data_IF_565973296504
#
_entry.id   IF_565973296504
#
_cell.length_a   1.000
_cell.length_b   1.000
_cell.length_c   1.000
_cell.angle_alpha   90.00
_cell.angle_beta   90.00
_cell.angle_gamma   90.00
#
_symmetry.space_group_name_H-M   'P 1'
#
loop_
_entity.id
_entity.type
_entity.pdbx_description
1 polymer ?
#
# COMPACT_ATOMS: atom_id res chain seq x y z
N UNK A 1 -20.89 -7.16 3.07
CA UNK A 1 -20.25 -6.83 2.85
C UNK A 1 -19.82 -5.82 2.59
N UNK A 2 -19.64 -5.63 2.33
CA UNK A 2 -19.42 -4.86 1.76
C UNK A 2 -18.47 -3.69 1.82
N UNK A 3 -19.16 -4.16 0.65
CA UNK A 3 -17.99 -3.46 0.77
C UNK A 3 -18.01 -1.92 0.70
N UNK A 4 -17.68 -1.30 1.38
CA UNK A 4 -18.39 0.02 1.53
C UNK A 4 -16.76 0.83 1.11
N UNK A 5 -16.66 0.28 0.30
CA UNK A 5 -15.61 1.69 -0.68
C UNK A 5 -16.04 1.84 -1.99
N UNK A 6 -16.13 2.74 -2.83
CA UNK A 6 -16.94 3.07 -4.27
C UNK A 6 -16.32 2.23 -4.83
N UNK A 7 -16.79 1.90 -6.11
CA UNK A 7 -16.03 0.89 -7.25
C UNK A 7 -14.92 1.94 -8.14
N UNK A 8 -13.82 1.37 -8.28
CA UNK A 8 -12.85 2.22 -8.18
C UNK A 8 -11.75 2.48 -7.27
N UNK A 9 -11.72 2.08 -6.53
CA UNK A 9 -11.14 2.38 -4.55
C UNK A 9 -10.82 0.91 -4.23
N UNK A 10 -9.00 0.89 -3.95
CA UNK A 10 -9.21 -0.45 -3.22
C UNK A 10 -8.41 -0.31 -2.52
N UNK A 11 -8.39 -1.13 -0.95
CA UNK A 11 -7.83 -0.80 0.49
C UNK A 11 -6.83 -1.64 0.29
N UNK A 12 -5.80 -1.28 1.34
CA UNK A 12 -5.06 -2.33 1.03
C UNK A 12 -4.58 -2.39 2.71
N UNK A 13 -4.36 -3.70 3.71
CA UNK A 13 -4.20 -2.89 4.99
C UNK A 13 -2.12 -2.72 5.14
N UNK A 14 -1.38 -2.47 6.14
CA UNK A 14 -0.16 -2.61 6.86
C UNK A 14 -0.16 -2.64 8.13
N UNK A 15 1.58 -3.00 8.31
CA UNK A 15 1.36 -3.16 9.91
C UNK A 15 1.46 -1.83 10.21
N UNK A 16 2.54 -1.30 9.75
CA UNK A 16 3.03 0.16 10.30
C UNK A 16 3.61 0.92 8.79
N UNK A 17 3.51 2.10 9.37
CA UNK A 17 3.93 3.29 8.93
C UNK A 17 5.91 3.26 9.64
N UNK A 18 6.73 3.43 8.56
CA UNK A 18 8.31 3.43 8.64
C UNK A 18 8.87 4.56 8.78
N UNK A 19 8.27 5.34 7.76
CA UNK A 19 9.10 6.16 7.44
C UNK A 19 7.98 7.19 6.74
N UNK A 20 7.99 8.70 6.55
CA UNK A 20 7.03 9.04 5.96
C UNK A 20 7.75 10.67 5.13
N UNK A 21 7.44 10.60 4.51
CA UNK A 21 8.45 11.71 4.04
C UNK A 21 7.28 12.89 2.79
N UNK A 22 7.77 14.31 2.23
CA UNK A 22 7.14 14.88 1.48
C UNK A 22 6.30 14.23 0.28
N UNK A 23 7.01 13.36 0.11
CA UNK A 23 6.65 12.77 -1.77
C UNK A 23 6.24 11.34 -1.19
N UNK A 24 6.35 10.74 -0.32
CA UNK A 24 6.21 9.14 -0.09
C UNK A 24 6.13 8.89 1.11
N UNK A 25 5.72 7.45 1.63
CA UNK A 25 5.44 7.30 2.78
C UNK A 25 6.26 5.67 2.31
N UNK A 26 6.49 5.01 3.31
CA UNK A 26 7.55 3.84 3.38
C UNK A 26 6.56 2.87 4.40
N UNK A 27 5.75 2.02 3.96
CA UNK A 27 4.95 0.72 4.69
C UNK A 27 5.64 -0.50 4.60
N UNK A 28 4.97 -0.93 6.37
CA UNK A 28 5.71 -2.36 6.17
C UNK A 28 4.63 -3.08 6.66
N UNK A 29 4.20 -3.83 5.12
CA UNK A 29 3.22 -4.36 4.83
C UNK A 29 2.87 -5.37 6.00
N UNK A 30 3.86 -6.76 5.88
CA UNK A 30 3.82 -7.51 6.70
C UNK A 30 5.29 -7.18 7.18
N UNK A 31 5.84 -8.18 8.31
CA UNK A 31 7.38 -8.01 8.70
C UNK A 31 8.31 -8.56 7.42
N UNK A 32 9.45 -7.64 7.13
CA UNK A 32 10.02 -7.91 5.88
C UNK A 32 10.21 -7.32 4.71
N UNK A 33 8.28 -6.92 4.71
CA UNK A 33 8.05 -6.17 3.65
C UNK A 33 7.81 -4.85 3.83
N UNK A 34 8.45 -4.04 3.17
CA UNK A 34 8.13 -2.87 2.89
C UNK A 34 8.19 -2.13 1.63
N UNK A 35 7.10 -1.23 1.40
CA UNK A 35 7.27 -0.53 0.14
C UNK A 35 6.82 1.16 0.26
N UNK A 36 7.71 1.58 -0.58
CA UNK A 36 7.48 3.09 -0.60
C UNK A 36 6.45 3.34 -1.69
N UNK A 37 5.42 4.13 -1.31
CA UNK A 37 4.18 4.80 -2.26
C UNK A 37 4.06 6.48 -2.23
N UNK A 38 4.44 6.78 -3.45
CA UNK A 38 4.05 8.30 -3.50
C UNK A 38 2.74 8.52 -2.87
N UNK A 39 3.08 9.51 -2.18
CA UNK A 39 2.14 10.39 -1.23
C UNK A 39 0.84 10.82 -2.39
N UNK A 40 0.86 11.21 -3.57
CA UNK A 40 0.08 11.37 -4.41
C UNK A 40 -1.37 9.81 -5.27
N UNK A 41 -0.22 8.84 -4.89
CA UNK A 41 -1.12 7.56 -4.77
C UNK A 41 -2.08 7.42 -3.77
N UNK A 42 -2.15 7.85 -2.65
CA UNK A 42 -2.68 7.50 -1.67
C UNK A 42 -4.74 8.24 -1.80
N UNK A 43 -5.26 8.15 -1.85
CA UNK A 43 -6.56 8.49 -1.56
C UNK A 43 -6.74 9.22 -0.46
N UNK A 44 -6.83 8.37 0.58
CA UNK A 44 -7.06 7.99 2.13
C UNK A 44 -6.48 7.39 2.90
N UNK A 45 -5.47 7.68 4.01
CA UNK A 45 -4.50 6.93 4.88
C UNK A 45 -5.41 6.91 6.48
N UNK A 46 -5.64 5.88 6.71
CA UNK A 46 -5.57 5.23 7.54
C UNK A 46 -4.73 4.50 8.86
N UNK A 47 -5.17 4.56 10.14
CA UNK A 47 -3.90 3.96 11.03
C UNK A 47 -3.56 2.42 10.59
N UNK A 48 -3.85 1.79 10.06
CA UNK A 48 -3.79 0.48 9.65
C UNK A 48 -4.03 0.22 7.96
N UNK A 49 -4.57 1.00 7.03
CA UNK A 49 -4.39 0.35 5.82
C UNK A 49 -4.82 1.80 5.10
N UNK A 50 -4.64 1.92 3.81
CA UNK A 50 -4.82 3.06 2.96
C UNK A 50 -5.62 2.10 1.74
N UNK A 51 -6.39 3.89 1.15
CA UNK A 51 -7.08 3.17 -0.31
C UNK A 51 -6.14 4.07 -1.39
N UNK A 52 -6.39 3.13 -2.35
CA UNK A 52 -5.83 3.88 -3.48
C UNK A 52 -6.90 3.76 -4.62
N UNK A 53 -6.85 4.37 -6.14
CA UNK A 53 -7.27 3.59 -7.03
C UNK A 53 -7.11 2.58 -7.06
N UNK A 54 -8.23 1.93 -8.16
CA UNK A 54 -8.17 0.80 -8.93
C UNK A 54 -6.84 0.67 -9.97
N UNK A 55 -6.57 1.63 -10.62
CA UNK A 55 -5.26 1.19 -11.48
C UNK A 55 -4.53 1.34 -11.39
N UNK A 56 -4.17 2.19 -9.82
CA UNK A 56 -2.42 2.38 -8.76
C UNK A 56 -2.83 0.88 -7.98
N UNK A 57 -4.00 0.35 -7.54
CA UNK A 57 -3.62 -0.76 -6.61
C UNK A 57 -3.08 -2.16 -7.62
N UNK A 58 -3.05 -2.14 -8.88
CA UNK A 58 -2.27 -3.21 -9.50
C UNK A 58 -0.65 -3.06 -9.62
N UNK A 59 -0.60 -1.52 -9.44
CA UNK A 59 1.15 -0.99 -9.34
C UNK A 59 1.33 -1.39 -7.65
N UNK A 60 0.38 -1.43 -6.89
CA UNK A 60 0.77 -1.86 -5.32
C UNK A 60 0.91 -3.39 -4.99
N UNK A 61 0.26 -3.93 -5.79
CA UNK A 61 0.44 -5.17 -5.96
C UNK A 61 1.59 -5.73 -6.62
N UNK A 62 1.99 -5.53 -7.34
CA UNK A 62 3.27 -5.75 -8.15
C UNK A 62 4.36 -5.23 -7.30
N UNK A 63 4.28 -4.04 -6.17
CA UNK A 63 5.38 -3.83 -5.46
C UNK A 63 5.70 -4.59 -4.46
N UNK A 64 4.57 -4.97 -3.78
CA UNK A 64 4.56 -6.24 -3.10
C UNK A 64 4.96 -7.81 -3.28
N UNK A 65 4.75 -8.05 -4.64
CA UNK A 65 5.09 -9.43 -4.89
C UNK A 65 6.56 -8.69 -5.16
N UNK A 66 7.08 -7.93 -5.56
CA UNK A 66 8.74 -7.68 -6.30
C UNK A 66 9.05 -7.94 -4.48
N UNK A 67 8.77 -7.78 -3.58
CA UNK A 67 9.72 -7.52 -2.52
C UNK A 67 9.41 -9.14 -1.91
N UNK A 68 8.08 -9.64 -1.99
CA UNK A 68 8.36 -11.15 -1.60
C UNK A 68 9.23 -11.86 -2.45
N UNK A 69 9.36 -11.62 -3.36
CA UNK A 69 10.37 -12.56 -4.51
C UNK A 69 11.96 -12.51 -4.18
N UNK A 70 12.51 -10.95 -3.49
CA UNK A 70 13.16 -10.70 -3.16
C UNK A 70 13.86 -11.27 -1.90
N UNK A 71 12.30 -11.79 -1.08
CA UNK A 71 12.71 -12.80 0.19
C UNK A 71 12.85 -13.94 -0.17
N UNK A 72 12.15 -14.22 -1.08
CA UNK A 72 12.67 -15.95 -1.02
C UNK A 72 13.75 -16.38 -1.42
N UNK A 73 14.49 -15.85 -2.34
CA UNK A 73 16.13 -15.96 -2.33
C UNK A 73 16.70 -16.61 -1.40
#
# INVERSE_FOLDING_TARGET
MRQFYEQGYSKFSFKRIVKKTDKATLFEIIPRIQIWLPNSWLVKLNEKSFIVKDHIATDVKLKMRAEQKALKK
#
